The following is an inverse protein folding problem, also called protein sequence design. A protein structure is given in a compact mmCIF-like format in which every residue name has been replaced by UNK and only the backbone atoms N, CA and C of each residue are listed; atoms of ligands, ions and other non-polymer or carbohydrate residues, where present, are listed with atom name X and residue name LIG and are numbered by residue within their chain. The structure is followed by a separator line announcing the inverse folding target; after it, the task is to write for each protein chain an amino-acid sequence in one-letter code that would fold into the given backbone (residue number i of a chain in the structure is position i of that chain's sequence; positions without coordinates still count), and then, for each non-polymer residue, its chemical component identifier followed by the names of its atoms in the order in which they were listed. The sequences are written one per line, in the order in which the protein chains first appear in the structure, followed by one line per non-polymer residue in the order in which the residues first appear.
data_IF_027362223833
#
_entry.id   IF_027362223833
#
_cell.length_a   1.000
_cell.length_b   1.000
_cell.length_c   1.000
_cell.angle_alpha   90.00
_cell.angle_beta   90.00
_cell.angle_gamma   90.00
#
_symmetry.space_group_name_H-M   'P 1'
#
loop_
_entity.id
_entity.type
_entity.pdbx_description
1 polymer ?
#
# COMPACT_ATOMS: atom_id res chain seq x y z
N UNK A 1 39.61 34.00 -92.39
CA UNK A 1 38.48 32.77 -92.43
C UNK A 1 38.62 32.39 -91.01
N UNK A 2 37.56 32.81 -90.35
CA UNK A 2 37.15 32.42 -88.64
C UNK A 2 36.73 31.11 -88.79
N UNK A 3 37.35 30.50 -87.43
CA UNK A 3 36.66 28.79 -86.91
C UNK A 3 36.22 29.10 -85.58
N UNK A 4 35.15 29.63 -85.25
CA UNK A 4 35.17 29.96 -83.93
C UNK A 4 35.09 28.31 -82.90
N UNK A 5 35.58 28.19 -81.86
CA UNK A 5 35.80 26.77 -81.32
C UNK A 5 34.56 27.25 -80.12
N UNK A 6 33.16 26.62 -80.11
CA UNK A 6 32.20 26.99 -78.92
C UNK A 6 32.42 25.66 -77.74
N UNK A 7 32.67 26.41 -76.92
CA UNK A 7 33.10 25.49 -75.27
C UNK A 7 32.11 25.23 -75.00
N UNK A 8 31.06 24.39 -74.72
CA UNK A 8 30.33 23.95 -74.00
C UNK A 8 30.43 23.67 -72.61
N UNK A 9 30.49 24.49 -71.51
CA UNK A 9 30.59 24.10 -70.13
C UNK A 9 29.23 23.43 -69.23
N UNK A 10 29.38 21.92 -69.48
CA UNK A 10 28.01 21.32 -68.73
C UNK A 10 27.96 21.58 -67.12
N UNK A 11 27.40 22.54 -66.43
CA UNK A 11 27.08 22.96 -64.76
C UNK A 11 26.65 21.30 -64.33
N UNK A 12 26.91 20.65 -63.81
CA UNK A 12 26.24 19.54 -63.22
C UNK A 12 26.03 19.64 -61.75
N UNK A 13 24.55 20.16 -61.82
CA UNK A 13 23.72 20.43 -60.40
C UNK A 13 23.88 19.01 -59.31
N UNK A 14 24.40 19.59 -58.31
CA UNK A 14 24.80 18.13 -57.26
C UNK A 14 23.43 18.49 -56.21
N UNK A 15 22.58 17.95 -56.30
CA UNK A 15 20.84 17.68 -55.71
C UNK A 15 21.53 17.48 -54.71
N UNK A 16 21.75 17.72 -53.79
CA UNK A 16 21.75 17.47 -51.79
C UNK A 16 20.16 17.55 -51.63
N UNK A 17 19.87 16.16 -51.27
CA UNK A 17 18.73 16.03 -51.09
C UNK A 17 19.12 15.66 -49.76
N UNK A 18 18.76 17.17 -48.65
CA UNK A 18 18.28 17.49 -47.22
C UNK A 18 17.41 16.31 -46.89
N UNK A 19 18.03 15.17 -46.18
CA UNK A 19 16.96 14.49 -44.80
C UNK A 19 17.11 15.59 -44.20
N UNK A 20 15.93 15.34 -43.63
CA UNK A 20 15.70 16.43 -43.04
C UNK A 20 15.96 15.40 -41.34
N UNK A 21 16.73 15.65 -40.51
CA UNK A 21 17.00 15.27 -39.70
C UNK A 21 15.81 16.02 -38.50
N UNK A 22 15.16 14.48 -38.29
CA UNK A 22 13.88 14.69 -37.01
C UNK A 22 15.13 14.29 -35.99
N UNK A 23 15.37 15.77 -35.36
CA UNK A 23 15.52 15.50 -33.90
C UNK A 23 14.67 14.82 -33.31
N UNK A 24 15.05 13.87 -32.97
CA UNK A 24 14.32 12.91 -32.00
C UNK A 24 14.61 13.98 -30.47
N UNK A 25 13.84 14.38 -30.18
CA UNK A 25 13.45 15.04 -29.45
C UNK A 25 13.89 14.00 -27.96
N UNK A 26 15.80 13.73 -27.35
CA UNK A 26 15.64 12.99 -26.29
C UNK A 26 13.89 13.17 -25.23
N UNK A 27 13.55 11.97 -25.11
CA UNK A 27 12.34 11.75 -24.69
C UNK A 27 12.72 11.60 -23.06
N UNK A 28 12.03 12.54 -22.23
CA UNK A 28 12.52 13.26 -21.25
C UNK A 28 12.55 11.79 -20.30
N UNK A 29 13.33 11.18 -19.36
CA UNK A 29 13.00 9.70 -19.12
C UNK A 29 12.40 10.28 -17.68
N UNK A 30 11.16 9.56 -17.27
CA UNK A 30 10.27 9.95 -16.38
C UNK A 30 10.69 9.95 -14.99
N UNK A 31 10.58 10.56 -13.86
CA UNK A 31 11.07 10.43 -12.24
C UNK A 31 9.70 10.34 -11.77
N UNK A 32 9.58 9.45 -10.79
CA UNK A 32 8.64 8.72 -9.76
C UNK A 32 9.43 8.97 -8.29
N UNK A 33 8.38 9.52 -8.18
CA UNK A 33 8.41 9.78 -6.25
C UNK A 33 7.81 8.81 -5.68
N UNK A 34 8.28 7.80 -4.61
CA UNK A 34 8.01 6.93 -4.10
C UNK A 34 8.07 6.93 -2.59
N UNK A 35 7.21 7.56 -1.71
CA UNK A 35 6.93 7.65 0.03
C UNK A 35 6.44 6.40 0.39
N UNK A 36 7.06 5.82 1.33
CA UNK A 36 6.43 4.83 2.05
C UNK A 36 6.80 5.14 3.56
N UNK A 37 5.13 4.92 4.17
CA UNK A 37 5.37 5.18 5.43
C UNK A 37 6.07 4.39 6.65
N UNK A 38 6.41 2.97 6.01
CA UNK A 38 7.66 2.81 7.29
C UNK A 38 8.86 2.53 6.51
N UNK A 39 9.56 1.56 7.04
CA UNK A 39 11.13 1.88 7.41
C UNK A 39 11.33 0.77 5.69
N UNK A 40 12.59 0.93 5.10
CA UNK A 40 13.05 -0.02 4.33
C UNK A 40 12.98 -1.11 4.67
N UNK A 41 12.95 -2.05 5.68
CA UNK A 41 13.29 -3.35 5.97
C UNK A 41 11.52 -3.60 5.55
N UNK A 42 10.43 -2.99 6.54
CA UNK A 42 9.45 -2.95 6.93
C UNK A 42 8.42 -3.38 5.40
N UNK A 43 8.85 -2.59 4.29
CA UNK A 43 8.26 -2.63 3.65
C UNK A 43 8.81 -3.00 2.17
N UNK A 44 9.65 -3.43 2.40
CA UNK A 44 10.41 -4.86 1.11
C UNK A 44 9.64 -5.15 0.43
N UNK A 45 8.63 -5.90 0.53
CA UNK A 45 7.56 -6.80 -0.58
C UNK A 45 6.90 -5.44 -0.92
N UNK A 46 6.88 -4.12 -0.79
CA UNK A 46 6.09 -4.03 -1.35
C UNK A 46 6.99 -3.06 -2.75
N UNK A 47 7.78 -2.86 -2.35
CA UNK A 47 9.04 -2.29 -3.60
C UNK A 47 9.34 -3.06 -4.31
N UNK A 48 9.43 -4.19 -3.53
CA UNK A 48 9.39 -5.23 -4.73
C UNK A 48 7.93 -5.91 -5.71
N UNK A 49 6.75 -5.38 -5.32
CA UNK A 49 5.72 -5.75 -6.12
C UNK A 49 6.00 -4.49 -6.88
N UNK A 50 5.88 -3.23 -6.60
CA UNK A 50 5.95 -2.14 -7.51
C UNK A 50 7.44 -2.63 -8.39
N UNK A 51 8.14 -2.29 -8.18
CA UNK A 51 9.05 -2.65 -9.18
C UNK A 51 9.42 -3.64 -10.53
N UNK A 52 8.03 -4.89 -9.89
CA UNK A 52 7.34 -5.88 -10.67
C UNK A 52 6.56 -5.19 -11.67
N UNK A 53 5.65 -4.52 -11.18
CA UNK A 53 4.47 -4.05 -12.47
C UNK A 53 5.35 -2.82 -13.06
N UNK A 54 6.11 -2.08 -12.73
CA UNK A 54 7.17 -1.13 -13.61
C UNK A 54 7.47 -2.03 -14.71
N UNK A 55 8.11 -2.96 -14.18
CA UNK A 55 8.71 -3.91 -15.36
C UNK A 55 7.75 -4.75 -16.64
N UNK A 56 6.33 -4.84 -15.78
CA UNK A 56 5.89 -5.19 -16.65
C UNK A 56 4.87 -4.17 -17.58
N UNK A 57 5.02 -3.24 -17.44
CA UNK A 57 4.72 -1.96 -17.90
C UNK A 57 5.85 -2.03 -19.14
N UNK A 58 7.14 -2.31 -19.03
CA UNK A 58 8.42 -1.63 -19.86
C UNK A 58 9.32 -0.90 -19.37
N UNK A 59 8.79 -0.37 -17.94
CA UNK A 59 9.97 0.36 -16.99
C UNK A 59 10.98 -0.43 -16.85
N UNK A 60 12.26 0.35 -16.46
CA UNK A 60 13.35 -0.87 -15.72
C UNK A 60 14.39 0.71 -15.30
N UNK A 61 14.41 0.54 -13.81
CA UNK A 61 15.21 1.83 -13.37
C UNK A 61 16.27 1.78 -13.45
N UNK A 62 16.63 3.27 -14.10
CA UNK A 62 18.34 3.52 -14.22
C UNK A 62 18.02 3.45 -15.79
N UNK A 63 17.31 3.05 -16.44
CA UNK A 63 17.20 3.18 -17.76
C UNK A 63 16.23 4.03 -18.69
N UNK A 64 14.97 3.62 -18.55
CA UNK A 64 13.97 4.36 -18.93
C UNK A 64 13.41 5.04 -17.83
N UNK A 65 13.20 5.37 -16.67
CA UNK A 65 12.47 5.58 -15.09
C UNK A 65 13.30 5.49 -14.66
N UNK A 66 13.38 6.94 -13.72
CA UNK A 66 13.96 7.16 -12.48
C UNK A 66 13.05 7.26 -11.21
N UNK A 67 13.36 6.42 -10.01
CA UNK A 67 12.68 6.38 -9.11
C UNK A 67 13.47 6.63 -7.65
N UNK A 68 12.81 7.68 -6.97
CA UNK A 68 12.90 8.24 -6.22
C UNK A 68 12.21 7.62 -4.24
N UNK A 69 12.83 7.00 -3.81
CA UNK A 69 12.35 6.52 -2.94
C UNK A 69 12.68 6.85 -1.47
N UNK A 70 12.08 7.86 -0.63
CA UNK A 70 12.06 7.89 0.55
C UNK A 70 10.69 7.09 1.63
N UNK A 71 11.28 7.38 2.79
CA UNK A 71 10.73 6.53 3.84
C UNK A 71 10.27 7.31 5.42
N UNK A 72 9.18 7.49 5.35
CA UNK A 72 8.35 7.96 6.72
C UNK A 72 8.68 7.36 7.77
N UNK A 73 9.06 6.04 8.13
CA UNK A 73 9.42 5.73 9.27
C UNK A 73 8.18 5.66 10.36
N UNK A 74 6.84 5.45 9.94
CA UNK A 74 6.05 5.69 10.56
C UNK A 74 5.71 6.83 11.54
N UNK A 75 6.41 7.64 11.04
CA UNK A 75 6.35 8.99 11.20
C UNK A 75 5.92 10.32 10.99
N UNK A 76 4.58 11.04 11.27
CA UNK A 76 3.89 12.04 10.94
C UNK A 76 4.69 13.25 9.88
N UNK A 77 6.26 13.54 10.95
CA UNK A 77 6.70 14.22 11.08
C UNK A 77 7.94 14.53 9.66
N UNK A 78 8.40 13.30 9.60
CA UNK A 78 9.21 12.73 8.65
C UNK A 78 8.35 12.39 7.42
N UNK A 79 7.01 12.32 7.52
CA UNK A 79 6.41 11.72 6.30
C UNK A 79 6.30 13.36 5.66
N UNK A 80 5.61 14.12 6.17
CA UNK A 80 5.76 15.81 5.87
C UNK A 80 7.10 16.26 5.30
N UNK A 81 8.19 16.06 5.73
CA UNK A 81 9.65 16.54 5.28
C UNK A 81 9.73 15.61 4.01
N UNK A 82 10.16 14.59 3.66
CA UNK A 82 10.22 13.54 2.58
C UNK A 82 9.33 14.02 1.52
N UNK A 83 7.61 14.36 1.84
CA UNK A 83 6.76 14.60 0.86
C UNK A 83 7.22 15.95 0.06
N UNK A 84 7.70 16.89 0.99
CA UNK A 84 8.22 18.27 0.47
C UNK A 84 9.61 18.24 -0.62
N UNK A 85 10.36 17.03 -0.11
CA UNK A 85 11.32 16.77 -0.82
C UNK A 85 11.23 16.11 -1.88
N UNK A 86 10.16 15.37 -2.37
CA UNK A 86 9.76 14.49 -3.52
C UNK A 86 9.14 15.86 -4.26
N UNK A 87 8.33 16.78 -3.87
CA UNK A 87 7.69 18.12 -4.00
C UNK A 87 8.94 18.81 -5.11
N UNK A 88 9.78 18.98 -4.35
CA UNK A 88 11.06 19.96 -4.63
C UNK A 88 11.72 19.29 -5.72
N UNK A 89 11.92 17.70 -6.37
CA UNK A 89 12.25 16.77 -7.02
C UNK A 89 11.92 17.41 -8.33
N UNK A 90 10.54 17.94 -7.83
CA UNK A 90 9.60 18.24 -9.65
C UNK A 90 9.56 16.95 -9.91
N UNK A 91 9.00 15.24 -9.43
CA UNK A 91 8.67 14.34 -9.36
C UNK A 91 7.38 14.15 -10.82
N UNK A 92 7.47 13.63 -12.07
CA UNK A 92 5.58 13.27 -12.44
C UNK A 92 4.82 12.48 -12.08
N UNK A 93 5.19 12.06 -11.27
CA UNK A 93 3.88 11.50 -10.34
C UNK A 93 4.60 11.14 -9.14
N UNK A 94 3.69 10.77 -8.03
CA UNK A 94 3.83 10.38 -6.72
C UNK A 94 3.15 9.24 -6.33
N UNK A 95 3.82 8.21 -5.80
CA UNK A 95 3.59 6.55 -4.95
C UNK A 95 3.31 6.73 -3.98
N UNK A 96 2.67 6.96 -3.11
CA UNK A 96 2.63 6.43 -1.20
C UNK A 96 0.92 5.54 -1.41
N UNK A 97 0.93 4.88 -0.15
CA UNK A 97 0.23 3.97 0.71
C UNK A 97 -0.05 4.62 2.37
N UNK A 98 -1.32 3.90 2.77
CA UNK A 98 -1.95 4.87 4.03
C UNK A 98 -2.65 5.92 3.89
N UNK A 99 -3.60 6.58 4.66
CA UNK A 99 -3.92 7.44 4.48
C UNK A 99 -2.75 8.75 5.30
N UNK A 100 -2.26 8.21 6.04
CA UNK A 100 -1.08 9.82 6.91
C UNK A 100 -0.31 10.44 5.58
N UNK A 101 0.29 9.16 4.77
CA UNK A 101 1.61 9.33 3.89
C UNK A 101 0.26 9.94 2.62
N UNK A 102 -0.27 10.07 2.35
CA UNK A 102 -1.13 10.40 1.14
C UNK A 102 -1.93 11.98 1.66
N UNK A 103 -1.76 12.25 3.00
CA UNK A 103 -2.29 13.83 3.57
C UNK A 103 -1.32 14.03 3.35
N UNK A 104 0.35 13.93 3.72
CA UNK A 104 1.34 14.23 3.75
C UNK A 104 1.82 14.78 2.43
N UNK A 105 1.28 13.96 1.76
CA UNK A 105 1.99 14.48 -0.06
C UNK A 105 1.15 15.77 -0.40
N UNK A 106 -0.46 15.38 -0.67
CA UNK A 106 -1.53 15.76 -0.47
C UNK A 106 -1.52 17.54 -0.11
N UNK A 107 -1.09 17.80 1.26
CA UNK A 107 -0.36 18.87 1.43
C UNK A 107 0.32 19.45 0.48
N UNK A 108 1.03 19.09 0.01
CA UNK A 108 2.57 19.63 -0.76
C UNK A 108 2.41 20.34 -1.84
N UNK A 109 1.31 19.37 -2.52
CA UNK A 109 1.20 19.60 -4.14
C UNK A 109 -0.62 19.07 -4.53
N UNK A 110 -1.27 19.82 -5.00
CA UNK A 110 -2.51 19.85 -5.79
C UNK A 110 -2.28 19.86 -7.21
N UNK A 111 -0.74 19.65 -7.85
CA UNK A 111 -0.22 19.79 -9.05
C UNK A 111 0.06 18.35 -10.01
N UNK A 112 0.99 17.64 -8.75
CA UNK A 112 1.85 16.68 -9.08
C UNK A 112 0.57 15.18 -9.01
N UNK A 113 0.56 14.65 -9.83
CA UNK A 113 -0.38 13.47 -9.46
C UNK A 113 0.06 12.18 -8.70
N UNK A 114 -0.30 11.89 -7.97
CA UNK A 114 -0.79 11.40 -6.65
C UNK A 114 -1.25 10.02 -7.20
N UNK A 115 -0.62 8.72 -6.62
CA UNK A 115 -0.81 7.38 -7.65
C UNK A 115 -0.87 6.79 -5.67
N UNK A 116 -2.07 6.51 -4.81
CA UNK A 116 -2.28 5.90 -3.88
C UNK A 116 -2.23 4.05 -4.01
N UNK A 117 -1.18 3.39 -3.74
CA UNK A 117 -1.04 2.15 -3.20
C UNK A 117 -2.23 1.40 -2.70
N UNK A 118 -2.70 2.01 -1.68
CA UNK A 118 -3.59 1.44 -0.85
C UNK A 118 -4.06 2.80 0.20
N UNK A 119 -5.30 3.45 -0.08
CA UNK A 119 -6.12 4.16 0.98
C UNK A 119 -7.33 3.45 1.55
N UNK A 120 -7.48 3.65 2.69
CA UNK A 120 -8.69 2.98 4.09
C UNK A 120 -10.00 3.39 3.30
N UNK A 121 -10.28 4.26 3.30
CA UNK A 121 -11.63 4.91 2.59
C UNK A 121 -11.14 6.54 2.04
N UNK A 122 -10.49 6.72 0.46
CA UNK A 122 -10.42 7.52 0.37
C UNK A 122 -11.43 8.41 -0.07
N UNK A 123 -12.52 8.41 0.20
CA UNK A 123 -13.72 9.23 -0.37
C UNK A 123 -13.96 9.92 1.15
N UNK A 124 -14.38 9.32 1.86
CA UNK A 124 -14.69 9.79 3.53
C UNK A 124 -13.46 10.46 3.83
N UNK A 125 -12.13 10.14 3.40
CA UNK A 125 -10.64 11.12 4.07
C UNK A 125 -10.91 12.53 3.38
N UNK A 126 -11.95 12.39 2.05
CA UNK A 126 -11.69 13.48 1.02
C UNK A 126 -10.10 13.91 0.15
N UNK A 127 -9.84 12.84 0.16
CA UNK A 127 -8.57 12.36 -1.26
C UNK A 127 -9.19 12.56 -2.55
N UNK A 128 -10.70 11.83 -2.37
CA UNK A 128 -11.34 12.19 -4.04
C UNK A 128 -13.04 12.16 -3.53
N UNK A 129 -13.28 13.01 -4.56
CA UNK A 129 -14.96 13.51 -4.60
C UNK A 129 -15.51 12.28 -4.78
N UNK A 130 -15.13 11.06 -5.72
CA UNK A 130 -15.90 9.54 -5.98
C UNK A 130 -15.05 8.29 -6.24
N UNK A 131 -15.46 7.23 -5.70
CA UNK A 131 -14.61 5.97 -6.21
C UNK A 131 -14.56 6.25 -7.92
N UNK A 132 -15.62 6.63 -8.38
CA UNK A 132 -15.40 6.13 -9.70
C UNK A 132 -15.21 7.30 -10.74
N UNK A 133 -15.14 8.48 -9.98
CA UNK A 133 -14.46 10.05 -10.84
C UNK A 133 -13.84 10.77 -9.20
N UNK A 134 -12.31 10.43 -9.46
CA UNK A 134 -11.92 11.02 -8.33
C UNK A 134 -11.67 12.58 -8.44
N UNK A 135 -11.78 13.31 -9.49
CA UNK A 135 -12.09 15.01 -9.58
C UNK A 135 -10.92 15.49 -9.40
N UNK A 136 -9.65 15.31 -8.72
CA UNK A 136 -8.94 16.03 -8.64
C UNK A 136 -6.93 15.72 -8.94
N UNK A 137 -5.96 16.02 -8.15
CA UNK A 137 -4.47 14.77 -8.57
C UNK A 137 -4.22 13.72 -8.03
N UNK A 138 -5.36 13.07 -7.03
CA UNK A 138 -5.34 11.78 -6.35
C UNK A 138 -6.18 10.51 -7.04
N UNK A 139 -5.39 9.64 -7.24
CA UNK A 139 -6.27 8.23 -8.22
C UNK A 139 -5.58 6.75 -7.03
N UNK A 140 -5.84 5.79 -7.57
CA UNK A 140 -5.42 4.33 -7.28
C UNK A 140 -6.05 3.71 -6.54
N UNK A 141 -5.95 2.88 -5.88
CA UNK A 141 -6.29 1.37 -5.44
C UNK A 141 -6.74 1.73 -3.72
N UNK A 142 -8.35 1.28 -3.06
CA UNK A 142 -8.89 1.17 -1.68
C UNK A 142 -8.35 -0.11 -1.24
N UNK A 143 -8.37 -0.10 0.20
CA UNK A 143 -8.32 -1.62 0.82
C UNK A 143 -9.96 -2.15 1.37
N UNK A 144 -10.84 -1.57 0.98
CA UNK A 144 -11.68 -1.74 1.69
C UNK A 144 -11.88 -2.74 3.16
N UNK A 145 -10.84 -1.98 4.01
CA UNK A 145 -10.65 -2.79 5.16
C UNK A 145 -12.05 -2.68 6.13
N UNK A 146 -12.32 -1.83 6.55
CA UNK A 146 -13.60 -1.56 7.31
C UNK A 146 -14.87 -2.93 7.03
N UNK A 147 -14.80 -2.69 5.63
CA UNK A 147 -15.55 -3.98 5.20
C UNK A 147 -15.80 -5.51 5.90
N UNK A 148 -14.34 -5.92 5.58
CA UNK A 148 -13.98 -7.37 6.01
C UNK A 148 -13.66 -7.50 7.78
N UNK A 149 -13.86 -6.45 8.64
CA UNK A 149 -13.85 -6.51 10.02
C UNK A 149 -14.68 -7.91 10.84
N UNK A 150 -16.23 -7.75 10.05
CA UNK A 150 -16.89 -8.81 10.67
C UNK A 150 -16.17 -10.25 10.30
N UNK A 151 -15.48 -10.15 9.02
CA UNK A 151 -15.06 -11.46 8.29
C UNK A 151 -14.26 -11.89 9.21
N UNK A 152 -13.02 -10.97 9.61
CA UNK A 152 -11.67 -11.05 10.89
C UNK A 152 -12.39 -11.68 11.63
N UNK A 153 -13.49 -10.93 12.77
CA UNK A 153 -14.00 -11.53 13.92
C UNK A 153 -14.79 -12.98 13.72
N UNK A 154 -15.08 -13.14 12.47
CA UNK A 154 -16.07 -14.79 12.29
C UNK A 154 -14.91 -15.19 12.11
N UNK A 155 -13.75 -15.71 11.50
CA UNK A 155 -12.23 -16.37 11.36
C UNK A 155 -11.56 -16.51 12.47
N UNK A 156 -11.81 -15.76 13.33
CA UNK A 156 -11.17 -15.61 14.70
C UNK A 156 -12.08 -16.16 15.25
N UNK A 157 -13.58 -16.49 15.56
CA UNK A 157 -14.30 -16.87 16.21
C UNK A 157 -14.33 -18.59 15.97
N UNK A 158 -14.04 -18.77 14.56
CA UNK A 158 -13.66 -20.08 14.20
C UNK A 158 -13.08 -20.72 15.04
N UNK A 159 -11.33 -20.29 15.44
CA UNK A 159 -10.38 -20.64 15.69
C UNK A 159 -10.34 -20.96 17.30
N UNK A 160 -10.86 -19.75 17.58
CA UNK A 160 -10.82 -19.86 19.31
C UNK A 160 -12.51 -20.61 20.00
N UNK A 161 -12.80 -21.40 20.04
CA UNK A 161 -13.83 -21.56 20.91
C UNK A 161 -14.16 -21.41 21.97
N UNK A 162 -15.38 -20.67 22.60
CA UNK A 162 -16.57 -19.91 23.24
C UNK A 162 -15.80 -18.71 23.30
N UNK A 163 -15.36 -18.10 22.27
CA UNK A 163 -14.66 -16.82 22.38
C UNK A 163 -15.42 -15.75 22.70
N UNK A 164 -15.23 -15.03 23.73
CA UNK A 164 -16.63 -13.61 24.06
C UNK A 164 -15.61 -12.95 24.16
N UNK A 165 -14.61 -12.51 24.75
CA UNK A 165 -13.74 -11.39 25.08
C UNK A 165 -12.33 -10.98 23.98
N UNK A 166 -12.51 -10.10 23.02
CA UNK A 166 -11.96 -9.64 21.83
C UNK A 166 -10.98 -8.37 22.30
N UNK A 167 -9.96 -7.96 22.03
CA UNK A 167 -9.11 -6.92 22.17
C UNK A 167 -9.13 -6.31 20.45
N UNK A 168 -8.92 -5.02 20.39
CA UNK A 168 -8.39 -4.66 19.19
C UNK A 168 -7.78 -3.61 19.33
N UNK A 169 -6.80 -3.32 18.82
CA UNK A 169 -5.77 -3.09 19.22
C UNK A 169 -5.38 -1.82 17.82
N UNK A 170 -5.87 -0.43 17.78
CA UNK A 170 -5.75 0.75 16.48
C UNK A 170 -5.31 1.52 17.40
N UNK A 171 -5.29 2.90 16.52
CA UNK A 171 -4.60 4.40 16.69
C UNK A 171 -5.72 4.94 16.13
N UNK A 172 -6.04 5.71 17.63
CA UNK A 172 -7.01 7.15 17.35
C UNK A 172 -7.17 8.23 16.20
N UNK A 173 -5.55 8.70 16.00
CA UNK A 173 -4.69 9.61 15.47
C UNK A 173 -4.89 8.84 14.02
N UNK A 174 -4.90 7.83 13.33
CA UNK A 174 -5.32 7.55 12.38
C UNK A 174 -6.89 6.75 11.53
N UNK A 175 -7.43 7.67 10.84
CA UNK A 175 -8.84 8.14 10.18
C UNK A 175 -9.16 6.48 10.26
N UNK A 176 -8.22 5.69 8.95
CA UNK A 176 -8.87 4.35 8.21
C UNK A 176 -8.86 3.35 9.63
N UNK A 177 -7.74 3.77 11.08
CA UNK A 177 -7.87 2.66 11.75
C UNK A 177 -9.20 3.09 13.04
N UNK A 178 -9.58 4.14 13.17
CA UNK A 178 -10.93 4.78 13.21
C UNK A 178 -11.78 4.03 13.16
N UNK A 179 -12.21 3.82 11.35
CA UNK A 179 -13.30 3.22 10.81
C UNK A 179 -13.34 1.68 10.95
N UNK A 180 -12.13 1.16 10.71
CA UNK A 180 -11.74 -0.33 11.55
C UNK A 180 -11.97 -0.78 12.73
N UNK A 181 -11.92 -0.02 13.39
CA UNK A 181 -12.61 -0.09 15.13
C UNK A 181 -14.21 -0.10 15.21
N UNK A 182 -14.61 1.25 14.48
CA UNK A 182 -15.85 1.32 14.22
C UNK A 182 -16.69 0.38 14.02
N UNK A 183 -16.06 0.02 12.61
CA UNK A 183 -16.77 -1.48 11.90
C UNK A 183 -16.65 -2.94 12.65
N UNK A 184 -15.74 -2.94 13.67
CA UNK A 184 -15.30 -4.52 14.38
C UNK A 184 -16.39 -3.94 15.76
N UNK A 185 -16.46 -2.81 15.95
CA UNK A 185 -17.37 -2.65 17.15
C UNK A 185 -18.91 -3.02 16.72
N UNK A 186 -19.39 -2.55 15.88
CA UNK A 186 -20.55 -3.09 14.95
C UNK A 186 -20.89 -4.49 15.15
N UNK A 187 -19.17 -5.54 14.59
CA UNK A 187 -19.30 -6.92 14.31
C UNK A 187 -19.38 -7.54 15.15
N UNK A 188 -18.45 -7.08 16.44
CA UNK A 188 -18.35 -7.28 17.85
C UNK A 188 -20.31 -7.64 18.36
N UNK A 189 -20.73 -6.32 18.04
CA UNK A 189 -22.25 -6.62 18.36
C UNK A 189 -23.06 -7.78 18.31
N UNK A 190 -22.63 -7.99 16.85
CA UNK A 190 -23.93 -8.48 16.05
C UNK A 190 -23.09 -10.12 16.42
N UNK A 191 -22.55 -10.76 16.81
CA UNK A 191 -21.42 -11.88 17.23
C UNK A 191 -21.46 -12.39 18.46
N UNK A 192 -21.97 -11.16 19.42
CA UNK A 192 -22.32 -11.16 21.20
C UNK A 192 -21.19 -11.50 21.68
N UNK A 193 -20.28 -10.41 21.12
CA UNK A 193 -18.22 -10.59 21.29
C UNK A 193 -18.52 -9.20 22.56
N UNK A 194 -17.64 -8.88 23.15
CA UNK A 194 -17.03 -8.31 24.18
C UNK A 194 -15.87 -7.55 23.39
N UNK A 195 -16.03 -6.30 23.21
CA UNK A 195 -14.80 -5.89 22.28
C UNK A 195 -14.34 -4.61 23.28
N UNK A 196 -12.83 -4.93 23.49
CA UNK A 196 -12.08 -4.39 24.42
C UNK A 196 -10.99 -3.32 23.70
N UNK A 197 -11.10 -1.92 23.74
CA UNK A 197 -10.42 -1.39 22.98
C UNK A 197 -8.92 -1.13 23.59
N UNK A 198 -7.93 -0.65 22.53
CA UNK A 198 -6.39 -0.83 22.95
C UNK A 198 -6.02 0.32 22.04
N UNK A 199 -5.60 1.25 22.62
CA UNK A 199 -4.99 2.14 22.29
C UNK A 199 -3.80 2.33 21.87
N UNK A 200 -2.80 2.98 20.70
CA UNK A 200 -1.61 2.81 20.51
C UNK A 200 -1.38 3.79 19.26
N UNK A 201 -0.35 4.72 20.18
CA UNK A 201 0.30 5.41 19.22
C UNK A 201 1.38 5.36 18.46
N UNK A 202 2.24 5.48 19.39
CA UNK A 202 3.72 4.84 20.16
C UNK A 202 4.07 3.58 19.93
N UNK A 203 5.02 2.86 19.13
CA UNK A 203 5.87 1.82 19.28
C UNK A 203 6.22 1.84 21.36
N UNK A 204 5.94 2.51 21.77
CA UNK A 204 6.51 2.25 23.47
C UNK A 204 4.93 2.33 23.95
N UNK A 205 4.16 2.24 23.73
CA UNK A 205 3.16 1.86 23.68
C UNK A 205 2.22 0.30 23.98
N UNK A 206 3.38 -0.36 23.42
CA UNK A 206 2.93 -2.07 23.24
C UNK A 206 2.91 -2.38 24.47
N UNK A 207 4.16 -2.71 25.37
CA UNK A 207 4.41 -3.15 26.49
C UNK A 207 3.03 -2.87 27.04
N UNK A 208 2.99 -1.62 27.67
CA UNK A 208 1.70 -0.91 28.40
C UNK A 208 0.28 -1.89 27.72
N UNK A 209 -0.01 -1.17 26.54
CA UNK A 209 -0.76 -2.34 25.61
C UNK A 209 -1.42 -3.28 26.13
N UNK A 210 -0.27 -4.58 26.14
CA UNK A 210 -0.42 -5.98 26.29
C UNK A 210 -0.44 -6.41 27.84
N UNK A 211 -0.01 -5.52 28.42
CA UNK A 211 -0.34 -5.53 29.87
C UNK A 211 -1.80 -5.44 30.28
N UNK A 212 -2.39 -4.10 29.77
CA UNK A 212 -3.71 -4.47 29.95
C UNK A 212 -4.66 -5.04 29.53
N UNK A 213 -4.11 -5.52 28.08
CA UNK A 213 -5.17 -7.36 27.57
C UNK A 213 -4.85 -8.21 28.17
N UNK A 214 -4.16 -8.78 29.11
CA UNK A 214 -3.76 -9.92 30.27
C UNK A 214 -4.76 -8.97 31.76
N UNK A 215 -4.93 -8.37 32.00
CA UNK A 215 -5.73 -7.42 33.01
C UNK A 215 -7.13 -7.72 32.70
N UNK A 216 -7.34 -7.30 31.75
CA UNK A 216 -8.96 -7.48 31.14
C UNK A 216 -9.17 -8.68 30.73
N UNK A 217 -8.31 -9.84 30.84
CA UNK A 217 -8.88 -11.01 30.41
C UNK A 217 -8.98 -11.32 29.06
N UNK A 218 -8.34 -10.44 28.00
CA UNK A 218 -8.92 -10.52 26.48
C UNK A 218 -8.21 -12.69 26.69
N UNK A 219 -9.04 -12.80 25.64
CA UNK A 219 -8.98 -14.25 24.83
C UNK A 219 -8.51 -14.08 23.53
N UNK A 220 -8.71 -13.48 22.98
CA UNK A 220 -8.36 -13.02 21.52
C UNK A 220 -7.87 -11.57 21.14
N UNK A 221 -6.64 -11.12 20.03
CA UNK A 221 -6.67 -10.04 19.79
C UNK A 221 -7.13 -9.83 18.21
N UNK A 222 -7.23 -8.66 17.89
CA UNK A 222 -7.45 -7.77 16.27
C UNK A 222 -6.74 -6.86 16.44
N UNK A 223 -5.71 -6.69 15.75
CA UNK A 223 -4.97 -5.66 15.04
C UNK A 223 -5.48 -5.34 13.56
N UNK A 224 -5.73 -3.81 13.52
CA UNK A 224 -6.04 -3.34 12.40
C UNK A 224 -5.09 -2.51 11.75
N UNK A 225 -5.00 -2.54 10.47
CA UNK A 225 -4.05 -1.53 9.89
C UNK A 225 -3.73 -0.35 10.06
N UNK A 226 -2.29 0.25 11.08
CA UNK A 226 -2.00 1.29 11.17
C UNK A 226 -0.08 1.02 11.26
N UNK A 227 0.76 2.88 10.29
CA UNK A 227 1.60 2.40 10.39
C UNK A 227 2.73 2.19 11.70
N UNK A 228 2.34 2.51 12.71
CA UNK A 228 3.29 2.26 14.07
C UNK A 228 3.30 0.51 13.70
N UNK A 229 1.86 0.10 13.87
CA UNK A 229 1.72 -1.34 14.16
C UNK A 229 2.23 -2.12 12.94
N UNK A 230 2.00 -1.69 11.77
CA UNK A 230 2.85 -2.46 10.48
C UNK A 230 4.37 -2.88 11.00
N UNK A 231 4.86 -1.22 11.15
CA UNK A 231 6.44 -1.42 11.28
C UNK A 231 7.18 -2.25 12.61
N UNK A 232 6.20 -2.29 13.85
CA UNK A 232 6.34 -3.29 14.65
C UNK A 232 6.12 -4.57 14.46
N UNK A 233 5.42 -4.91 13.28
CA UNK A 233 4.39 -6.78 13.33
C UNK A 233 5.54 -7.69 14.09
N UNK A 234 6.06 -7.66 13.83
CA UNK A 234 7.40 -8.71 14.87
C UNK A 234 7.45 -9.01 16.02
N UNK A 235 7.42 -7.52 16.51
CA UNK A 235 7.25 -7.75 18.09
C UNK A 235 6.16 -7.63 18.50
N UNK A 236 4.40 -6.88 17.58
CA UNK A 236 3.06 -7.23 18.11
C UNK A 236 3.34 -9.07 18.27
N UNK A 237 3.38 -9.60 17.02
CA UNK A 237 3.03 -10.95 16.79
C UNK A 237 4.26 -11.74 18.28
N UNK A 238 5.18 -11.64 18.20
CA UNK A 238 6.22 -11.90 19.82
C UNK A 238 4.93 -11.98 21.20
N UNK A 239 4.55 -10.42 20.94
CA UNK A 239 4.12 -10.21 22.11
C UNK A 239 2.81 -10.90 22.66
N UNK A 240 1.93 -10.96 21.70
CA UNK A 240 0.40 -12.09 21.09
C UNK A 240 1.20 -13.63 21.38
N UNK A 241 2.20 -13.94 20.80
CA UNK A 241 2.39 -15.61 21.21
C UNK A 241 2.85 -15.78 22.69
N UNK A 242 3.83 -14.35 23.13
CA UNK A 242 4.07 -14.71 24.71
C UNK A 242 2.58 -14.72 25.90
N UNK A 243 2.19 -13.73 25.33
CA UNK A 243 0.77 -13.20 26.03
C UNK A 243 -0.52 -14.67 26.00
N UNK A 244 -0.24 -15.94 25.10
CA UNK A 244 -1.24 -16.74 24.67
C UNK A 244 -2.41 -16.30 23.79
N UNK A 245 -1.95 -15.41 23.40
CA UNK A 245 -3.41 -14.28 22.78
C UNK A 245 -3.26 -15.07 21.04
N UNK A 246 -4.14 -15.50 20.48
CA UNK A 246 -4.90 -15.68 19.03
C UNK A 246 -4.89 -14.28 18.78
N UNK A 247 -4.46 -14.26 17.50
CA UNK A 247 -4.47 -13.04 16.52
C UNK A 247 -4.87 -13.13 15.59
N UNK A 248 -5.48 -12.04 14.97
CA UNK A 248 -6.07 -11.72 13.47
C UNK A 248 -5.74 -10.94 13.43
N UNK A 249 -4.91 -10.37 11.97
CA UNK A 249 -4.63 -9.28 11.41
C UNK A 249 -4.99 -8.66 9.65
N UNK A 250 -4.92 -7.88 9.21
CA UNK A 250 -5.56 -6.97 8.50
C UNK A 250 -4.80 -7.39 7.77
N UNK A 251 -3.26 -7.99 7.02
CA UNK A 251 -2.29 -7.91 6.52
C UNK A 251 -1.30 -8.97 7.07
N UNK A 252 -0.95 -10.00 5.58
CA UNK A 252 -0.39 -10.88 5.64
C UNK A 252 1.17 -10.98 6.25
N UNK A 253 1.70 -9.94 5.95
CA UNK A 253 2.69 -9.94 6.81
C UNK A 253 3.36 -10.22 8.54
N UNK A 254 2.39 -10.12 8.65
CA UNK A 254 2.02 -10.09 10.24
C UNK A 254 2.14 -11.67 10.66
N UNK A 255 1.45 -12.50 9.69
CA UNK A 255 1.28 -13.90 9.69
C UNK A 255 3.01 -14.47 9.48
N UNK A 256 3.81 -14.12 8.37
CA UNK A 256 4.77 -14.24 7.92
C UNK A 256 5.98 -13.87 9.20
N UNK A 257 5.36 -12.61 10.44
CA UNK A 257 6.09 -12.44 11.29
C UNK A 257 5.67 -13.18 12.48
N UNK A 258 4.87 -14.43 12.52
CA UNK A 258 4.64 -15.16 13.46
C UNK A 258 3.46 -14.74 13.92
N UNK A 259 2.62 -14.32 13.53
CA UNK A 259 1.39 -14.00 13.57
C UNK A 259 0.46 -14.90 13.37
N UNK A 260 -1.28 -15.14 14.51
CA UNK A 260 -1.81 -16.68 13.71
C UNK A 260 -2.25 -16.15 12.88
N UNK A 261 -3.05 -15.41 12.31
CA UNK A 261 -3.55 -15.93 10.95
C UNK A 261 -3.78 -14.14 10.35
N UNK A 262 -4.38 -13.38 9.11
CA UNK A 262 -4.03 -12.70 8.19
C UNK A 262 -5.20 -12.81 7.40
N UNK A 263 -6.27 -11.89 7.24
CA UNK A 263 -7.39 -11.51 6.53
C UNK A 263 -7.37 -10.48 5.92
N UNK A 264 -7.08 -10.18 4.62
CA UNK A 264 -7.33 -9.07 3.92
C UNK A 264 -6.39 -9.09 2.19
N UNK A 265 -6.38 -7.97 1.77
CA UNK A 265 -5.78 -8.00 0.61
C UNK A 265 -4.11 -8.03 0.15
N UNK A 266 -3.39 -8.90 -0.82
CA UNK A 266 -1.84 -8.48 -0.79
C UNK A 266 -0.87 -7.19 -0.56
N UNK A 267 -0.71 -6.49 0.01
CA UNK A 267 -0.08 -5.52 -0.56
C UNK A 267 0.92 -5.17 -1.27
N UNK A 268 1.49 -6.39 -1.63
CA UNK A 268 2.40 -6.61 -2.56
C UNK A 268 1.99 -6.37 -4.34
N UNK A 269 0.67 -7.07 -4.13
CA UNK A 269 -0.43 -7.33 -5.64
C UNK A 269 -0.96 -5.68 -6.22
N UNK A 270 -1.23 -4.83 -4.24
CA UNK A 270 -1.38 -3.70 -4.50
C UNK A 270 -0.67 -3.00 -5.50
N UNK A 271 0.56 -2.63 -4.59
CA UNK A 271 1.61 -1.60 -5.14
C UNK A 271 2.12 -2.06 -6.24
N UNK A 272 2.26 -3.52 -6.88
CA UNK A 272 2.47 -3.94 -8.55
C UNK A 272 1.15 -3.34 -9.39
N UNK A 273 -0.01 -3.26 -9.07
CA UNK A 273 -1.31 -2.75 -9.73
C UNK A 273 -1.26 -1.33 -9.54
N UNK A 274 -0.61 -0.29 -8.39
CA UNK A 274 -0.38 0.89 -8.91
C UNK A 274 0.52 1.33 -9.62
N UNK A 275 1.45 0.46 -10.08
CA UNK A 275 2.68 0.64 -11.69
C UNK A 275 1.78 0.81 -12.57
N UNK A 276 0.59 0.20 -13.15
CA UNK A 276 -0.72 0.46 -13.79
C UNK A 276 -0.87 1.98 -14.24
N UNK A 277 -1.43 2.58 -12.79
CA UNK A 277 -1.62 4.19 -12.67
C UNK A 277 -0.73 4.79 -13.28
N UNK A 278 0.56 4.33 -12.80
CA UNK A 278 1.82 5.54 -13.28
C UNK A 278 1.77 5.38 -14.62
N UNK A 279 1.93 3.86 -14.98
CA UNK A 279 1.68 3.96 -16.58
C UNK A 279 0.77 5.07 -17.73
N UNK A 280 -0.60 4.70 -16.63
CA UNK A 280 -1.48 5.98 -17.29
C UNK A 280 -1.46 6.96 -17.58
N UNK A 281 -0.70 7.65 -16.08
CA UNK A 281 -0.56 8.82 -15.89
C UNK A 281 0.56 9.13 -16.84
N UNK A 282 1.85 8.72 -17.20
CA UNK A 282 2.83 8.84 -18.10
C UNK A 282 2.48 8.65 -19.79
N UNK A 283 1.51 8.38 -19.59
CA UNK A 283 1.28 8.32 -21.30
C UNK A 283 -0.44 9.46 -21.68
N UNK A 284 -0.39 10.32 -20.52
CA UNK A 284 -1.05 11.63 -20.41
C UNK A 284 -2.91 11.72 -19.72
N UNK A 285 -2.68 10.12 -19.07
CA UNK A 285 -4.24 10.07 -18.78
C UNK A 285 -4.12 10.96 -17.42
N UNK A 286 -5.31 12.01 -17.02
CA UNK A 286 -5.09 12.34 -15.67
C UNK A 286 -6.02 11.95 -14.88
N UNK A 287 -5.11 12.11 -13.43
CA UNK A 287 -5.27 11.38 -11.99
C UNK A 287 -7.27 11.21 -12.04
N UNK A 288 -7.59 12.45 -11.95
CA UNK A 288 -9.09 12.66 -11.62
C UNK A 288 -10.18 11.90 -12.69
N UNK A 289 -9.32 11.00 -13.65
CA UNK A 289 -10.41 10.82 -14.64
C UNK A 289 -10.34 9.12 -14.46
N UNK A 290 -9.06 8.57 -13.43
CA UNK A 290 -8.84 7.28 -13.45
C UNK A 290 -9.56 6.58 -12.21
N UNK A 291 -10.41 6.19 -12.54
CA UNK A 291 -11.46 5.21 -11.52
C UNK A 291 -10.46 5.13 -10.09
N UNK A 292 -11.01 4.61 -8.85
CA UNK A 292 -10.57 3.90 -7.88
C UNK A 292 -10.56 2.53 -7.85
N UNK A 293 -9.25 1.71 -7.68
CA UNK A 293 -9.97 0.03 -8.28
C UNK A 293 -10.03 -0.50 -6.65
N UNK A 294 -10.82 -1.21 -6.60
CA UNK A 294 -11.25 -1.78 -5.24
C UNK A 294 -10.48 -2.81 -5.34
N UNK A 295 -10.21 -3.80 -4.23
CA UNK A 295 -9.60 -5.16 -4.53
C UNK A 295 -10.31 -6.20 -4.35
N UNK A 296 -10.67 -7.25 -5.33
CA UNK A 296 -11.56 -8.48 -5.36
C UNK A 296 -11.12 -9.60 -4.95
N UNK A 297 -9.89 -9.44 -4.32
CA UNK A 297 -9.08 -10.83 -4.01
C UNK A 297 -8.52 -10.43 -2.62
N UNK A 298 -9.04 -11.14 -1.68
CA UNK A 298 -8.37 -11.21 0.03
C UNK A 298 -7.96 -12.55 0.01
N UNK A 299 -6.40 -12.56 0.80
CA UNK A 299 -5.92 -13.84 1.22
C UNK A 299 -6.47 -14.36 2.70
N UNK A 300 -6.72 -14.94 2.84
CA UNK A 300 -6.76 -15.87 4.53
C UNK A 300 -5.28 -16.84 4.55
N UNK A 301 -4.06 -16.00 5.54
CA UNK A 301 -3.08 -16.83 5.74
C UNK A 301 -3.19 -17.26 7.00
N UNK A 302 -3.08 -18.39 7.51
CA UNK A 302 -2.99 -19.61 8.42
C UNK A 302 -1.74 -19.79 8.71
N UNK A 303 -0.98 -19.45 10.37
CA UNK A 303 0.30 -20.28 10.59
C UNK A 303 0.21 -21.45 11.65
N UNK A 304 0.48 -22.21 11.04
CA UNK A 304 -0.09 -23.40 12.00
C UNK A 304 1.57 -23.77 12.99
N UNK A 305 2.89 -22.77 12.76
CA UNK A 305 3.56 -22.60 13.92
C UNK A 305 2.76 -22.24 14.76
N UNK A 306 2.41 -21.16 14.79
CA UNK A 306 1.54 -20.30 15.97
C UNK A 306 0.08 -20.98 16.12
N UNK A 307 -0.10 -21.70 15.72
CA UNK A 307 -1.21 -21.99 16.44
C UNK A 307 -0.97 -23.57 17.09
N UNK A 308 0.04 -23.93 16.83
CA UNK A 308 0.62 -24.93 17.27
C UNK A 308 0.93 -24.56 19.06
N UNK A 309 1.91 -23.92 18.64
CA UNK A 309 2.34 -23.01 20.12
C UNK A 309 1.37 -22.49 20.94
N UNK A 310 0.48 -21.83 20.83
CA UNK A 310 -0.96 -21.24 21.42
C UNK A 310 -1.63 -22.56 21.82
N UNK A 311 -1.53 -24.21 21.45
CA UNK A 311 -2.38 -25.03 21.63
C UNK A 311 -3.60 -25.10 20.96
N UNK A 312 -3.58 -24.89 20.02
CA UNK A 312 -5.23 -24.60 18.81
C UNK A 312 -5.08 -25.30 17.77
N UNK A 313 -6.03 -26.02 17.38
CA UNK A 313 -6.17 -26.61 16.35
C UNK A 313 -7.37 -26.24 15.25
N UNK A 314 -6.42 -26.20 14.18
CA UNK A 314 -7.01 -25.29 13.35
C UNK A 314 -8.62 -26.13 12.39
N UNK A 315 -9.47 -25.35 12.21
CA UNK A 315 -10.61 -26.77 12.21
C UNK A 315 -10.19 -27.23 10.45
N UNK A 316 -10.41 -28.09 9.72
CA UNK A 316 -9.93 -28.51 8.18
C UNK A 316 -10.74 -27.85 7.60
N UNK A 317 -12.30 -27.00 7.66
CA UNK A 317 -12.74 -25.89 7.31
C UNK A 317 -12.04 -25.21 7.14
N UNK A 318 -11.42 -24.45 7.63
CA UNK A 318 -10.82 -23.42 7.40
C UNK A 318 -9.30 -23.59 6.60
N UNK A 319 -9.01 -24.33 7.22
CA UNK A 319 -7.46 -25.05 6.36
C UNK A 319 -7.72 -24.69 4.99
N UNK A 320 -8.86 -25.60 4.32
CA UNK A 320 -9.64 -25.60 2.88
C UNK A 320 -9.65 -23.93 2.21
N UNK A 321 -9.80 -23.12 3.42
CA UNK A 321 -10.00 -22.04 2.48
C UNK A 321 -9.17 -21.17 2.31
N UNK A 322 -7.88 -21.53 3.17
CA UNK A 322 -6.96 -20.73 3.22
C UNK A 322 -5.98 -20.88 2.07
N UNK A 323 -5.73 -19.24 1.40
CA UNK A 323 -4.84 -19.08 0.31
C UNK A 323 -3.00 -19.69 0.47
N UNK A 324 -3.12 -19.54 2.12
CA UNK A 324 -1.52 -19.82 2.61
C UNK A 324 -1.61 -20.60 3.69
N UNK A 325 -1.14 -21.32 3.95
CA UNK A 325 -0.72 -22.01 5.36
C UNK A 325 1.11 -22.44 5.60
N UNK A 326 1.57 -21.51 6.30
CA UNK A 326 2.70 -21.42 6.94
C UNK A 326 2.95 -22.24 7.85
N UNK A 327 4.04 -23.61 7.51
CA UNK A 327 4.15 -24.97 8.15
C UNK A 327 5.66 -24.35 8.70
#
# INVERSE_FOLDING_TARGET
MDRRTFVSTAAGALLVKAFPASAQLAKKVPRIGVLHAGTPAAVAQNVEGFKQGLREHGYVEGQNIVVERRYGEASPERMAEVAAELVRLKVDVIVTSTDVAIAAVKRQTQAIPIVMASSTDPVGTGFVASLARPGGNVTGLSLISPELSAKRLELLKEVVPGLSRVAIMWNPDVRGAVLDYKETEGAARSLRLQLQSVEVSRADDFDRAFSALTTARAEALIVVPFPVAFTNRGRIASLAQKNRLPSMYGQREYADAGGLMAYGPNNAEQWRRAATYVDKILKGAKPGDLPIEQPTKFELVINLKTAKALGLTIPPSLLRRADEVIR
#
